data_IF_385078886412
#
_entry.id   IF_385078886412
#
_cell.length_a   1.000
_cell.length_b   1.000
_cell.length_c   1.000
_cell.angle_alpha   90.00
_cell.angle_beta   90.00
_cell.angle_gamma   90.00
#
_symmetry.space_group_name_H-M   'P 1'
#
loop_
_entity.id
_entity.type
_entity.pdbx_description
1 polymer ?
#
# COMPACT_ATOMS: atom_id res chain seq x y z
N UNK A 1 19.74 -12.30 4.42
CA UNK A 1 20.18 -11.48 3.11
C UNK A 1 19.24 -10.53 3.19
N UNK A 2 19.17 -9.53 2.61
CA UNK A 2 18.48 -8.24 2.90
C UNK A 2 17.30 -8.64 2.33
N UNK A 3 16.61 -9.62 1.68
CA UNK A 3 15.45 -9.66 1.73
C UNK A 3 14.17 -10.22 3.29
N UNK A 4 15.37 -11.29 3.81
CA UNK A 4 15.34 -11.74 4.92
C UNK A 4 15.29 -11.01 6.36
N UNK A 5 15.28 -9.82 5.72
CA UNK A 5 15.57 -8.77 6.90
C UNK A 5 14.10 -7.87 6.50
N UNK A 6 14.07 -7.92 5.61
CA UNK A 6 12.57 -6.94 5.47
C UNK A 6 11.33 -7.78 5.73
N UNK A 7 11.36 -9.05 5.17
CA UNK A 7 10.26 -9.90 5.75
C UNK A 7 10.28 -10.18 7.28
N UNK A 8 11.42 -10.60 7.86
CA UNK A 8 11.25 -10.54 9.22
C UNK A 8 10.67 -9.53 9.80
N UNK A 9 10.97 -8.40 9.55
CA UNK A 9 10.92 -6.85 9.96
C UNK A 9 9.41 -6.48 9.73
N UNK A 10 8.75 -6.47 8.51
CA UNK A 10 7.18 -6.61 8.17
C UNK A 10 6.22 -7.87 9.05
N UNK A 11 6.63 -9.10 8.76
CA UNK A 11 6.14 -9.81 9.72
C UNK A 11 5.92 -9.72 11.29
N UNK A 12 7.43 -8.94 11.82
CA UNK A 12 7.09 -8.44 12.99
C UNK A 12 6.61 -7.22 13.34
N UNK A 13 6.55 -6.49 12.10
CA UNK A 13 5.04 -5.24 12.37
C UNK A 13 3.72 -5.95 12.59
N UNK A 14 3.31 -6.96 11.46
CA UNK A 14 1.86 -7.63 11.47
C UNK A 14 1.95 -7.94 12.77
N UNK A 15 2.79 -8.74 13.10
CA UNK A 15 2.56 -9.16 14.95
C UNK A 15 1.86 -8.67 16.01
N UNK A 16 2.64 -7.10 15.79
CA UNK A 16 2.20 -5.98 16.74
C UNK A 16 0.66 -5.44 16.37
N UNK A 17 0.43 -5.68 15.36
CA UNK A 17 -0.89 -4.82 14.81
C UNK A 17 -1.76 -5.77 15.31
N UNK A 18 -1.55 -7.04 15.50
CA UNK A 18 -2.66 -8.63 15.73
C UNK A 18 -2.11 -8.35 17.31
N UNK A 19 -1.37 -7.64 18.34
CA UNK A 19 -1.39 -7.55 19.70
C UNK A 19 -2.14 -5.92 19.96
N UNK A 20 -2.67 -5.72 19.05
CA UNK A 20 -3.70 -4.07 19.18
C UNK A 20 -2.56 -2.97 19.66
N UNK A 21 -1.26 -3.10 19.14
CA UNK A 21 -0.25 -1.73 19.13
C UNK A 21 -0.13 -1.15 17.03
N UNK A 22 -1.35 -0.77 16.56
CA UNK A 22 -0.51 -0.22 15.03
C UNK A 22 0.29 1.10 14.63
N UNK A 23 0.12 1.27 16.02
CA UNK A 23 1.13 2.63 15.95
C UNK A 23 2.59 1.83 15.96
N UNK A 24 3.02 1.20 16.56
CA UNK A 24 4.65 0.74 17.04
C UNK A 24 4.46 -0.48 15.77
N UNK A 25 3.36 -1.36 15.83
CA UNK A 25 3.81 -1.99 14.27
C UNK A 25 3.91 -0.97 12.70
N UNK A 26 3.53 -0.26 12.61
CA UNK A 26 3.74 1.01 11.43
C UNK A 26 5.35 1.38 12.26
N UNK A 27 5.42 1.99 12.54
CA UNK A 27 6.94 2.56 13.27
C UNK A 27 8.13 1.88 13.14
N UNK A 28 7.75 0.11 13.37
CA UNK A 28 8.81 -1.05 13.25
C UNK A 28 9.37 -1.16 12.12
N UNK A 29 8.37 -1.18 10.84
CA UNK A 29 8.07 -1.39 9.70
C UNK A 29 8.85 -0.08 8.98
N UNK A 30 8.37 1.37 9.54
CA UNK A 30 9.34 2.63 9.02
C UNK A 30 10.92 2.76 9.19
N UNK A 31 11.42 1.81 10.23
CA UNK A 31 12.36 1.62 10.94
C UNK A 31 13.55 0.51 10.23
N UNK A 32 13.26 -0.18 9.04
CA UNK A 32 13.61 -1.04 8.79
C UNK A 32 14.21 -0.41 7.59
N UNK A 33 15.89 -0.65 7.34
CA UNK A 33 17.00 0.08 6.76
C UNK A 33 16.93 -1.09 5.26
N UNK A 34 17.39 -0.90 4.32
CA UNK A 34 17.67 -1.61 3.29
C UNK A 34 17.56 -0.74 1.96
N UNK A 35 18.24 -1.64 0.90
CA UNK A 35 17.94 -0.74 -0.72
C UNK A 35 16.99 -0.06 -0.93
N UNK A 36 16.71 1.02 -2.06
CA UNK A 36 15.82 2.15 -1.84
C UNK A 36 14.71 1.33 -2.38
N UNK A 37 14.70 0.39 -2.94
CA UNK A 37 13.26 -0.58 -3.32
C UNK A 37 12.26 -0.90 -1.70
N UNK A 38 13.19 -0.84 -0.95
CA UNK A 38 11.99 -1.05 0.32
C UNK A 38 11.31 -0.19 0.73
N UNK A 39 11.68 1.29 0.51
CA UNK A 39 10.86 2.29 0.71
C UNK A 39 9.27 2.49 0.27
N UNK A 40 9.04 1.59 -0.97
CA UNK A 40 8.02 1.27 -1.03
C UNK A 40 7.12 -0.02 -0.58
N UNK A 41 7.86 -0.94 -0.33
CA UNK A 41 7.28 -1.99 0.48
C UNK A 41 6.87 -1.30 1.82
N UNK A 42 7.81 -0.73 2.60
CA UNK A 42 7.66 0.00 3.93
C UNK A 42 6.25 0.83 4.16
N UNK A 43 6.56 1.43 2.91
CA UNK A 43 4.88 2.37 2.98
C UNK A 43 3.68 1.83 2.57
N UNK A 44 3.63 0.88 2.07
CA UNK A 44 2.91 0.08 1.20
C UNK A 44 2.09 -1.16 2.58
N UNK A 45 3.05 -1.63 2.87
CA UNK A 45 2.77 -2.37 4.69
C UNK A 45 2.22 -0.80 5.67
N UNK A 46 2.94 -0.13 6.29
CA UNK A 46 1.98 0.84 6.72
C UNK A 46 0.77 0.97 6.37
N UNK A 47 0.65 1.37 5.15
CA UNK A 47 -1.07 1.51 4.79
C UNK A 47 -1.85 0.70 5.43
N UNK A 48 -1.36 -0.80 5.07
CA UNK A 48 -2.49 -1.97 5.04
C UNK A 48 -2.37 -2.11 6.69
N UNK A 49 -1.62 -1.51 7.59
CA UNK A 49 -1.71 -1.90 9.04
C UNK A 49 -2.56 -0.52 9.64
N UNK A 50 -2.39 0.50 8.89
CA UNK A 50 -3.49 1.79 9.24
C UNK A 50 -4.60 1.02 8.65
N UNK A 51 -4.75 0.69 7.69
CA UNK A 51 -6.54 -0.10 7.43
C UNK A 51 -7.16 -0.42 7.92
N UNK A 52 -6.30 -2.23 7.75
CA UNK A 52 -6.46 -2.63 8.74
C UNK A 52 -7.16 -2.67 10.62
N UNK A 53 -6.21 -1.29 10.99
CA UNK A 53 -6.70 -0.53 12.38
C UNK A 53 -7.58 0.22 12.38
N UNK A 54 -8.01 0.51 11.39
CA UNK A 54 -9.55 1.45 11.40
C UNK A 54 -8.70 2.83 11.06
N UNK A 55 -7.54 3.37 10.98
CA UNK A 55 -6.84 4.28 10.95
C UNK A 55 -7.37 5.11 10.01
N UNK A 56 -8.38 5.10 9.29
CA UNK A 56 -8.61 5.23 8.00
C UNK A 56 -7.93 6.85 7.19
N UNK A 57 -7.77 7.93 7.93
CA UNK A 57 -7.24 9.33 7.38
C UNK A 57 -5.74 9.07 7.26
N UNK A 58 -4.72 8.11 8.23
CA UNK A 58 -3.59 7.85 8.17
C UNK A 58 -3.48 6.75 7.11
N UNK A 59 -4.27 5.49 6.69
CA UNK A 59 -4.53 5.16 5.76
C UNK A 59 -5.06 5.95 4.33
N UNK A 60 -5.02 6.80 4.57
CA UNK A 60 -5.17 7.61 2.84
C UNK A 60 -3.87 8.01 2.52
N UNK A 61 -3.88 8.57 3.90
CA UNK A 61 -2.42 9.91 3.68
C UNK A 61 -1.52 8.88 3.30
N UNK A 62 -1.03 7.66 4.00
CA UNK A 62 0.06 6.63 3.41
C UNK A 62 0.17 6.38 2.09
N UNK A 63 -1.37 5.57 1.75
CA UNK A 63 -1.67 5.06 0.23
C UNK A 63 -1.27 6.15 -0.18
N UNK A 64 -1.81 7.13 -0.67
CA UNK A 64 -2.00 8.64 -1.32
C UNK A 64 -0.13 8.86 -1.51
N UNK A 65 0.40 8.96 -0.48
CA UNK A 65 2.02 9.44 -0.63
C UNK A 65 2.69 8.02 -1.74
N UNK A 66 2.68 7.09 -1.33
CA UNK A 66 2.87 5.36 -2.20
C UNK A 66 2.36 5.41 -3.05
N UNK A 67 1.25 6.09 -3.74
CA UNK A 67 1.11 6.19 -4.81
C UNK A 67 1.45 7.32 -5.68
N UNK A 68 1.88 8.26 -5.27
CA UNK A 68 2.68 9.36 -6.04
C UNK A 68 4.32 9.06 -6.43
N UNK A 69 4.45 8.38 -5.28
CA UNK A 69 6.08 7.99 -6.08
C UNK A 69 6.26 6.98 -7.04
N UNK A 70 5.89 7.37 -8.15
CA UNK A 70 5.69 6.99 -9.08
C UNK A 70 7.40 6.43 -10.14
N UNK A 71 8.38 7.57 -9.10
CA UNK A 71 10.03 7.33 -9.27
C UNK A 71 10.33 6.12 -8.88
N UNK A 72 10.05 5.66 -7.81
CA UNK A 72 10.08 4.71 -6.81
C UNK A 72 9.40 3.43 -7.30
N UNK A 73 8.23 3.59 -8.04
CA UNK A 73 7.14 2.67 -8.49
C UNK A 73 8.18 2.18 -9.80
N UNK A 74 9.08 2.92 -10.76
CA UNK A 74 9.58 2.43 -11.74
C UNK A 74 10.75 1.13 -11.47
N UNK A 75 11.41 1.21 -9.75
CA UNK A 75 12.14 -0.17 -9.22
C UNK A 75 11.68 -0.56 -8.82
N UNK A 76 10.12 -0.82 -8.07
CA UNK A 76 9.37 -1.87 -7.74
C UNK A 76 7.92 -1.91 -8.23
N UNK A 77 7.85 -2.02 -9.68
CA UNK A 77 6.63 -1.98 -10.55
C UNK A 77 5.67 -2.59 -9.49
N UNK A 78 5.64 -3.57 -9.00
CA UNK A 78 4.88 -4.81 -8.75
C UNK A 78 3.78 -4.46 -7.18
N UNK A 79 4.84 -3.78 -6.80
CA UNK A 79 4.67 -3.12 -5.32
C UNK A 79 3.79 -2.01 -5.47
N UNK A 80 4.20 -0.82 -6.19
CA UNK A 80 3.46 -0.11 -6.61
C UNK A 80 1.84 -0.47 -6.98
N UNK A 81 1.99 -1.07 -7.64
CA UNK A 81 0.24 -1.60 -8.64
C UNK A 81 0.12 -2.06 -7.57
N UNK A 82 0.20 -3.21 -6.09
CA UNK A 82 -0.79 -3.60 -5.05
C UNK A 82 -0.99 -2.26 -4.60
N UNK A 83 -0.29 -0.84 -4.33
CA UNK A 83 -0.43 -0.05 -3.42
C UNK A 83 -1.46 0.48 -4.22
N UNK A 84 -1.83 0.35 -5.24
CA UNK A 84 -2.81 1.34 -6.08
C UNK A 84 -4.13 0.65 -6.17
N UNK A 85 -3.79 -0.98 -6.16
CA UNK A 85 -5.29 -1.84 -6.09
C UNK A 85 -6.00 -1.66 -4.82
N UNK A 86 -4.73 -2.16 -3.39
CA UNK A 86 -4.95 -1.41 -2.33
C UNK A 86 -6.00 -0.44 -1.78
N UNK A 87 -5.30 0.61 -2.07
CA UNK A 87 -6.16 2.10 -2.00
C UNK A 87 -7.04 2.41 -2.96
N UNK A 88 -7.27 2.42 -3.80
CA UNK A 88 -8.58 2.16 -4.90
C UNK A 88 -9.89 1.22 -4.10
N UNK A 89 -9.40 -0.26 -3.49
CA UNK A 89 -10.34 -1.32 -2.66
C UNK A 89 -10.83 -0.33 -1.48
N UNK A 90 -9.64 0.40 -0.17
CA UNK A 90 -9.97 1.20 0.09
C UNK A 90 -11.00 2.28 0.48
N UNK A 91 -10.64 3.06 -0.28
CA UNK A 91 -11.33 4.44 -0.93
C UNK A 91 -13.19 3.51 -1.44
N UNK A 92 -13.00 2.32 -2.18
CA UNK A 92 -14.35 2.35 -2.59
C UNK A 92 -14.99 1.73 -1.06
N UNK A 93 -14.35 0.61 -0.27
CA UNK A 93 -15.24 0.58 1.12
C UNK A 93 -15.67 1.75 1.58
N UNK A 94 -14.84 3.00 2.20
CA UNK A 94 -15.29 3.90 2.41
C UNK A 94 -15.84 4.68 1.58
N UNK A 95 -16.57 4.49 0.65
CA UNK A 95 -18.07 4.99 0.06
C UNK A 95 -17.27 6.32 -1.42
N UNK A 96 -16.11 6.35 -1.27
CA UNK A 96 -15.34 7.32 -2.11
C UNK A 96 -14.91 6.52 -3.14
N UNK A 97 -16.28 6.23 -3.97
CA UNK A 97 -15.81 5.49 -5.69
C UNK A 97 -15.14 6.72 -6.73
N UNK A 98 -15.35 7.46 -6.49
CA UNK A 98 -14.75 9.06 -7.49
C UNK A 98 -13.37 8.87 -7.36
N UNK A 99 -12.73 8.81 -6.38
CA UNK A 99 -11.14 8.72 -5.93
C UNK A 99 -11.26 7.64 -5.93
N UNK A 100 -11.09 6.44 -5.57
CA UNK A 100 -11.31 5.07 -6.02
C UNK A 100 -10.96 4.42 -7.44
N UNK A 101 -11.72 5.27 -8.64
CA UNK A 101 -12.09 5.06 -10.01
C UNK A 101 -10.19 6.22 -10.27
N UNK A 102 -10.60 6.86 -9.95
CA UNK A 102 -9.11 7.75 -10.10
C UNK A 102 -7.80 7.24 -9.80
N UNK A 103 -7.93 6.24 -8.51
CA UNK A 103 -6.78 5.91 -8.54
C UNK A 103 -6.47 4.88 -9.46
N UNK A 104 -7.78 3.85 -10.30
CA UNK A 104 -7.21 2.99 -11.21
C UNK A 104 -6.93 3.36 -11.98
N UNK A 105 -7.42 5.03 -12.83
CA UNK A 105 -6.72 5.52 -13.93
C UNK A 105 -5.51 5.49 -13.68
N UNK A 106 -4.67 6.02 -12.70
CA UNK A 106 -3.65 5.93 -12.17
C UNK A 106 -2.59 4.83 -12.80
N UNK A 107 -3.08 3.59 -12.04
CA UNK A 107 -2.52 2.60 -12.26
C UNK A 107 -2.89 1.90 -13.30
N UNK A 108 -3.51 2.42 -14.35
CA UNK A 108 -3.94 1.55 -15.36
C UNK A 108 -2.64 2.65 -16.47
N UNK A 109 -2.52 3.81 -16.34
CA UNK A 109 -1.46 4.86 -16.83
C UNK A 109 -0.17 4.62 -16.71
N UNK A 110 0.24 3.91 -15.24
CA UNK A 110 1.32 3.31 -15.32
C UNK A 110 1.59 1.82 -15.51
N UNK A 111 0.90 1.21 -15.72
CA UNK A 111 1.05 -0.33 -16.89
C UNK A 111 -0.72 -0.88 -17.00
N UNK A 112 -0.58 -0.35 -18.32
CA UNK A 112 -1.98 -0.56 -19.17
C UNK A 112 -2.16 -2.11 -19.31
N UNK A 113 -3.26 -2.72 -18.88
CA UNK A 113 -3.72 -3.95 -19.36
C UNK A 113 -3.89 -5.01 -18.20
N UNK A 114 -3.69 -4.40 -16.97
CA UNK A 114 -3.75 -5.34 -15.71
C UNK A 114 -5.11 -5.97 -15.33
N UNK A 115 -4.81 -6.82 -15.66
CA UNK A 115 -6.32 -7.57 -15.21
C UNK A 115 -6.69 -7.43 -13.99
N UNK A 116 -5.94 -7.22 -12.91
CA UNK A 116 -6.78 -7.01 -11.61
C UNK A 116 -6.78 -5.63 -11.03
N UNK A 117 -6.34 -4.66 -11.86
CA UNK A 117 -6.59 -3.23 -12.15
C UNK A 117 -8.15 -3.30 -13.07
N UNK A 118 -8.55 -3.75 -14.32
CA UNK A 118 -9.45 -3.74 -15.22
C UNK A 118 -10.75 -4.28 -14.27
N UNK A 119 -10.52 -5.55 -13.13
CA UNK A 119 -11.45 -6.21 -12.74
C UNK A 119 -11.89 -5.96 -11.08
N UNK A 120 -11.19 -5.28 -10.94
CA UNK A 120 -11.70 -4.11 -9.79
C UNK A 120 -12.34 -2.79 -9.70
N UNK A 121 -12.20 -2.00 -11.06
CA UNK A 121 -12.87 -1.56 -11.65
C UNK A 121 -14.34 -1.73 -12.15
N UNK A 122 -14.41 -2.76 -12.84
CA UNK A 122 -15.51 -3.19 -12.54
C UNK A 122 -16.91 -3.34 -11.78
N UNK A 123 -16.00 -3.99 -10.45
CA UNK A 123 -16.38 -4.87 -8.91
C UNK A 123 -17.11 -2.98 -8.32
N UNK A 124 -16.16 -1.82 -8.42
CA UNK A 124 -16.41 -0.42 -8.16
C UNK A 124 -17.76 0.14 -8.77
N UNK A 125 -17.70 0.11 -9.47
CA UNK A 125 -18.85 0.31 -10.67
C UNK A 125 -20.51 0.08 -10.43
#
# INVERSE_FOLDING_TARGET
>A
SDLDRLLSGVMSGWAKEGAGEPADAMAAIDKLQGPDWFGLFKSFHRALIADAAGMSEKADQIYAATLQDTAAGGAAPETWMRNAQAYASFLARKGDKAKALSVLDQAEAFAPGKLEITTLREEIN
#
